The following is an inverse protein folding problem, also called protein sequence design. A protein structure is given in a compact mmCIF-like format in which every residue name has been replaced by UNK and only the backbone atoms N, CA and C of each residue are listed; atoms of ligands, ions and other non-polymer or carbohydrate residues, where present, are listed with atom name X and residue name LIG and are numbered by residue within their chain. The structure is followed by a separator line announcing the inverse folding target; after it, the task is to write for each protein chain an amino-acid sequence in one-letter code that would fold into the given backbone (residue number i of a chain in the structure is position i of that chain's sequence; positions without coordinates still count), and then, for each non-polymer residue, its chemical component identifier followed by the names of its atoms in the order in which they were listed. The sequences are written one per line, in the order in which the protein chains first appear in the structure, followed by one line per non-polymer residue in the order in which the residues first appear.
data_IF_685652290264
#
_entry.id   IF_685652290264
#
_cell.length_a   1.000
_cell.length_b   1.000
_cell.length_c   1.000
_cell.angle_alpha   90.00
_cell.angle_beta   90.00
_cell.angle_gamma   90.00
#
_symmetry.space_group_name_H-M   'P 1'
#
loop_
_entity.id
_entity.type
_entity.pdbx_description
1 polymer ?
#
# COMPACT_ATOMS: atom_id res chain seq x y z
N UNK A 1 22.01 10.06 11.56
CA UNK A 1 21.59 11.03 11.77
C UNK A 1 19.97 10.90 12.42
N UNK A 2 19.46 10.92 13.58
CA UNK A 2 17.95 10.95 14.43
C UNK A 2 17.86 12.01 13.48
N UNK A 3 15.90 11.82 12.64
CA UNK A 3 15.47 12.97 11.82
C UNK A 3 14.10 12.88 12.45
N UNK A 4 13.45 13.59 12.84
CA UNK A 4 12.10 14.12 12.82
C UNK A 4 10.93 14.07 11.97
N UNK A 5 10.12 13.01 11.68
CA UNK A 5 9.06 12.56 10.54
C UNK A 5 7.95 12.40 10.44
N UNK A 6 7.05 12.79 9.94
CA UNK A 6 6.10 11.90 10.25
C UNK A 6 5.51 10.85 9.58
N UNK A 7 4.86 9.90 10.07
CA UNK A 7 4.77 8.08 9.76
C UNK A 7 4.14 8.16 8.48
N UNK A 8 3.54 9.24 7.48
CA UNK A 8 3.27 8.96 6.27
C UNK A 8 4.41 9.24 5.14
N UNK A 9 5.20 10.18 5.62
CA UNK A 9 5.99 10.53 5.01
C UNK A 9 8.01 9.30 4.68
N UNK A 10 7.15 8.48 6.25
CA UNK A 10 8.60 7.89 6.38
C UNK A 10 8.03 6.45 5.83
N UNK A 11 6.49 6.53 5.54
CA UNK A 11 6.17 5.13 4.62
C UNK A 11 6.04 5.70 3.23
N UNK A 12 6.06 6.68 2.63
CA UNK A 12 6.48 7.27 1.44
C UNK A 12 7.98 6.51 0.80
N UNK A 13 9.05 7.58 2.05
CA UNK A 13 10.25 7.02 1.79
C UNK A 13 10.33 5.26 1.95
N UNK A 14 10.23 4.38 2.37
CA UNK A 14 10.11 3.70 2.55
C UNK A 14 9.98 2.27 1.95
N UNK A 15 8.65 3.14 0.96
CA UNK A 15 8.19 2.36 -0.13
C UNK A 15 8.69 2.82 -1.20
N UNK A 16 9.75 4.01 -2.08
CA UNK A 16 10.37 4.86 -2.58
C UNK A 16 12.01 4.05 -2.58
N UNK A 17 12.50 3.42 -1.56
CA UNK A 17 13.70 3.02 -1.23
C UNK A 17 13.52 1.19 -2.08
N UNK A 18 12.22 0.82 -2.00
CA UNK A 18 11.47 -0.71 -2.76
C UNK A 18 11.85 -0.05 -3.97
N UNK A 19 11.99 1.20 -4.61
CA UNK A 19 11.60 1.33 -6.30
C UNK A 19 10.60 0.57 -7.03
N UNK A 20 9.11 0.69 -6.29
CA UNK A 20 7.91 0.30 -7.19
C UNK A 20 8.28 0.74 -8.61
N UNK A 21 7.79 -0.03 -9.42
CA UNK A 21 7.47 0.36 -10.95
C UNK A 21 5.76 0.44 -11.26
N UNK A 22 5.32 0.14 -10.80
CA UNK A 22 3.92 0.79 -10.41
C UNK A 22 3.26 1.44 -9.12
N UNK A 23 2.90 2.54 -9.25
CA UNK A 23 1.87 3.08 -7.90
C UNK A 23 0.46 3.50 -8.47
N UNK A 24 -0.45 2.60 -8.08
CA UNK A 24 -1.41 3.25 -8.01
C UNK A 24 -2.37 3.52 -6.63
N UNK A 25 -3.32 4.26 -6.92
CA UNK A 25 -4.27 4.79 -5.63
C UNK A 25 -4.79 5.81 -5.83
N UNK A 26 -6.41 5.39 -4.85
CA UNK A 26 -7.09 6.59 -4.68
C UNK A 26 -7.46 6.96 -3.26
N UNK A 27 -7.11 8.64 -3.39
CA UNK A 27 -7.04 8.98 -1.97
C UNK A 27 -8.03 8.79 -1.46
N UNK A 28 -7.94 8.64 -0.02
CA UNK A 28 -8.42 8.44 1.35
C UNK A 28 -7.88 8.43 2.34
N UNK A 29 -8.76 9.53 3.32
CA UNK A 29 -7.75 10.13 5.26
C UNK A 29 -7.52 8.76 5.62
N UNK A 30 -6.39 8.11 6.28
CA UNK A 30 -5.46 9.38 6.71
C UNK A 30 -4.00 8.61 5.58
N UNK A 31 -4.40 8.07 4.50
CA UNK A 31 -3.53 7.50 3.30
C UNK A 31 -3.27 8.68 2.92
N UNK A 32 -3.96 9.72 2.30
CA UNK A 32 -3.82 10.42 1.45
C UNK A 32 -1.83 11.27 1.53
N UNK A 33 -2.00 11.65 2.48
CA UNK A 33 -0.43 11.77 2.98
C UNK A 33 1.05 11.11 2.15
N UNK A 34 1.03 9.80 2.22
CA UNK A 34 1.71 8.62 1.94
C UNK A 34 1.01 8.96 0.12
N UNK A 35 0.11 9.08 -0.49
CA UNK A 35 0.19 9.07 -2.00
C UNK A 35 0.54 10.29 -2.75
N UNK A 36 0.56 11.14 -1.83
CA UNK A 36 0.59 12.91 -2.44
C UNK A 36 2.42 12.74 -2.02
N UNK A 37 2.85 12.05 -1.02
CA UNK A 37 4.40 11.94 -1.19
C UNK A 37 5.30 11.61 -2.25
N UNK A 38 4.03 10.20 -2.42
CA UNK A 38 4.80 9.61 -3.70
C UNK A 38 4.84 9.99 -4.96
N UNK A 39 3.51 10.60 -5.09
CA UNK A 39 3.13 11.70 -6.44
C UNK A 39 4.48 12.52 -6.71
N UNK A 40 4.83 13.95 -5.48
CA UNK A 40 5.86 14.49 -5.55
C UNK A 40 6.81 14.04 -5.73
N UNK A 41 7.33 12.72 -5.37
CA UNK A 41 8.47 12.18 -5.77
C UNK A 41 8.81 11.36 -7.23
N UNK A 42 7.74 10.78 -8.12
CA UNK A 42 8.11 10.82 -8.90
C UNK A 42 7.74 11.51 -9.84
N UNK A 43 7.07 12.81 -9.83
CA UNK A 43 6.73 13.72 -10.50
C UNK A 43 8.22 14.85 -10.73
N UNK A 44 9.09 14.49 -9.01
CA UNK A 44 10.56 14.76 -9.40
C UNK A 44 11.68 14.02 -10.14
N UNK A 45 11.41 13.37 -10.51
CA UNK A 45 12.39 12.00 -11.15
C UNK A 45 13.42 11.40 -10.06
N UNK A 46 12.89 11.56 -9.10
CA UNK A 46 13.26 10.31 -7.71
C UNK A 46 13.05 8.87 -7.68
N UNK A 47 12.27 8.99 -8.60
CA UNK A 47 11.49 7.83 -8.34
C UNK A 47 11.33 6.68 -9.65
N UNK A 48 12.06 7.68 -10.54
CA UNK A 48 12.15 6.93 -12.25
C UNK A 48 12.93 5.33 -11.91
N UNK A 49 12.84 4.65 -12.76
CA UNK A 49 11.41 4.88 -13.95
C UNK A 49 10.30 3.89 -13.01
N UNK A 50 9.07 4.29 -12.62
CA UNK A 50 8.22 4.95 -12.12
C UNK A 50 6.74 5.50 -12.49
N UNK A 51 5.45 4.38 -12.73
CA UNK A 51 4.18 4.62 -13.36
C UNK A 51 3.57 5.42 -11.88
N UNK A 52 3.01 6.43 -11.94
CA UNK A 52 1.80 7.08 -10.75
C UNK A 52 0.69 7.21 -11.60
N UNK A 53 -0.19 6.33 -11.33
CA UNK A 53 -1.61 6.19 -11.70
C UNK A 53 -2.55 6.62 -10.84
N UNK A 54 -2.90 7.59 -10.71
CA UNK A 54 -4.87 8.31 -10.07
C UNK A 54 -5.99 7.35 -10.73
N UNK A 55 -6.19 6.78 -9.68
CA UNK A 55 -7.93 6.19 -10.41
C UNK A 55 -8.82 6.47 -9.89
N UNK A 56 -10.11 6.03 -10.15
CA UNK A 56 -11.30 6.80 -9.57
C UNK A 56 -12.05 5.96 -8.67
N UNK A 57 -11.46 4.97 -8.34
CA UNK A 57 -11.78 3.98 -6.81
C UNK A 57 -10.80 3.09 -6.52
N UNK A 58 -11.14 2.67 -5.13
CA UNK A 58 -10.06 2.08 -4.30
C UNK A 58 -9.97 0.49 -5.45
N UNK A 59 -11.14 0.14 -5.62
CA UNK A 59 -11.12 -0.80 -6.56
C UNK A 59 -10.29 -0.90 -7.89
N UNK A 60 -10.80 -0.12 -8.51
CA UNK A 60 -9.62 0.58 -9.85
C UNK A 60 -8.28 0.08 -9.47
N UNK A 61 -7.78 0.95 -8.79
CA UNK A 61 -6.50 0.78 -8.00
C UNK A 61 -6.09 -0.31 -7.54
N UNK A 62 -7.18 -1.37 -7.01
CA UNK A 62 -6.17 -2.77 -6.58
C UNK A 62 -6.02 -3.55 -8.31
N UNK A 63 -7.12 -3.34 -9.28
CA UNK A 63 -7.25 -3.72 -10.29
C UNK A 63 -6.05 -3.50 -11.49
N UNK A 64 -5.20 -2.21 -11.45
CA UNK A 64 -4.21 -1.72 -11.93
C UNK A 64 -3.08 -2.37 -11.28
N UNK A 65 -3.46 -2.41 -10.21
CA UNK A 65 -2.08 -3.08 -9.02
C UNK A 65 -1.89 -4.82 -9.70
N UNK A 66 -3.68 -5.65 -9.79
CA UNK A 66 -2.95 -6.79 -9.94
C UNK A 66 -2.56 -6.72 -11.77
N UNK A 67 -3.31 -6.25 -12.89
CA UNK A 67 -3.00 -6.05 -13.92
C UNK A 67 -1.14 -5.72 -14.17
N UNK A 68 -0.67 -4.90 -13.30
CA UNK A 68 1.31 -4.55 -13.02
C UNK A 68 1.74 -5.60 -12.79
N UNK A 69 1.56 -6.26 -11.50
CA UNK A 69 1.96 -7.28 -10.94
C UNK A 69 2.03 -8.55 -11.93
N UNK A 70 0.85 -9.16 -12.59
CA UNK A 70 0.72 -10.07 -13.39
C UNK A 70 1.49 -10.40 -14.14
N UNK A 71 2.38 -8.80 -14.84
CA UNK A 71 3.15 -8.46 -15.80
C UNK A 71 4.87 -8.72 -15.60
N UNK A 72 4.87 -8.97 -13.84
CA UNK A 72 6.24 -8.86 -13.17
C UNK A 72 6.26 -7.61 -13.17
N UNK A 73 5.32 -6.46 -12.92
CA UNK A 73 6.24 -5.11 -12.04
C UNK A 73 6.02 -5.05 -10.55
N UNK A 74 6.79 -4.43 -10.24
CA UNK A 74 6.89 -3.73 -8.89
C UNK A 74 5.72 -2.85 -8.60
N UNK A 75 4.10 -3.78 -8.10
CA UNK A 75 3.36 -3.00 -7.78
C UNK A 75 3.23 -2.62 -6.56
N UNK A 76 2.31 -1.08 -6.24
CA UNK A 76 2.40 -1.10 -4.48
C UNK A 76 0.95 -0.32 -4.59
N UNK A 77 0.39 -0.21 -3.70
CA UNK A 77 -1.00 0.62 -3.57
C UNK A 77 -1.34 1.13 -2.23
N UNK A 78 -2.15 2.16 -1.74
CA UNK A 78 -2.20 2.27 -0.43
C UNK A 78 -3.80 2.39 0.07
N UNK A 79 -4.44 2.32 1.09
CA UNK A 79 -6.03 2.27 1.43
C UNK A 79 -6.22 3.03 3.06
N UNK A 80 -7.34 2.58 3.43
CA UNK A 80 -8.13 2.82 4.50
C UNK A 80 -9.29 3.06 4.49
N UNK A 81 -10.08 2.18 5.64
CA UNK A 81 -11.04 2.33 5.76
C UNK A 81 -12.26 1.81 4.94
N UNK A 82 -13.18 1.91 4.84
CA UNK A 82 -14.30 1.57 3.67
C UNK A 82 -13.30 1.79 1.77
N UNK A 83 -12.43 2.43 1.61
CA UNK A 83 -11.60 1.60 0.32
C UNK A 83 -11.18 0.69 0.42
N UNK A 84 -10.90 0.08 1.75
CA UNK A 84 -10.19 -1.47 2.09
C UNK A 84 -11.06 -2.18 1.47
N UNK A 85 -12.92 -2.07 1.90
CA UNK A 85 -13.74 -2.83 2.02
C UNK A 85 -14.28 -2.81 0.63
N UNK A 86 -14.21 -1.73 0.20
CA UNK A 86 -14.52 -1.58 -1.60
C UNK A 86 -13.71 -2.29 -2.35
N UNK A 87 -12.35 -2.49 -1.97
CA UNK A 87 -11.45 -3.48 -2.87
C UNK A 87 -11.82 -4.82 -2.67
N UNK A 88 -12.19 -5.44 -1.25
CA UNK A 88 -12.20 -6.50 -1.08
C UNK A 88 -12.04 -7.92 -1.85
N UNK A 89 -13.10 -7.72 -2.99
CA UNK A 89 -12.76 -9.03 -4.09
C UNK A 89 -11.78 -8.88 -4.85
N UNK A 90 -11.69 -7.63 -4.92
CA UNK A 90 -10.09 -7.71 -5.83
C UNK A 90 -8.70 -8.13 -4.72
N UNK A 91 -8.82 -7.46 -3.15
CA UNK A 91 -7.90 -8.39 -3.00
C UNK A 91 -7.80 -9.88 -2.33
N UNK A 92 -9.28 -10.65 -2.45
CA UNK A 92 -9.36 -12.00 -2.62
C UNK A 92 -8.71 -12.31 -4.20
N UNK A 93 -8.71 -11.48 -4.95
CA UNK A 93 -8.25 -12.30 -6.17
C UNK A 93 -7.13 -12.17 -6.12
N UNK A 94 -6.16 -10.64 -6.10
CA UNK A 94 -4.59 -11.06 -6.05
C UNK A 94 -3.82 -11.61 -5.13
N UNK A 95 -4.73 -12.37 -4.00
CA UNK A 95 -4.41 -13.54 -2.88
C UNK A 95 -4.52 -14.65 -3.46
N UNK A 96 -5.53 -15.04 -4.65
CA UNK A 96 -5.52 -16.24 -5.10
C UNK A 96 -4.78 -16.42 -6.22
N UNK A 97 -4.66 -15.53 -7.01
CA UNK A 97 -2.91 -15.34 -7.89
C UNK A 97 -1.85 -15.36 -7.61
N UNK A 98 -1.62 -15.53 -6.06
CA UNK A 98 -0.28 -15.13 -5.72
C UNK A 98 0.91 -14.16 -6.11
N UNK A 99 -0.39 -12.89 -6.61
CA UNK A 99 0.73 -11.78 -7.03
C UNK A 99 1.31 -10.84 -5.48
N UNK A 100 2.39 -10.62 -6.10
CA UNK A 100 3.65 -9.87 -5.20
C UNK A 100 3.52 -8.44 -5.07
N UNK A 101 2.37 -7.97 -4.91
CA UNK A 101 1.52 -6.51 -4.29
C UNK A 101 2.02 -6.43 -3.20
N UNK A 102 2.10 -5.08 -2.60
CA UNK A 102 2.41 -4.70 -1.27
C UNK A 102 1.09 -3.64 -1.23
N UNK A 103 0.55 -3.87 0.00
CA UNK A 103 -0.33 -2.49 0.10
C UNK A 103 -0.02 -2.02 1.69
N UNK A 104 -0.30 -0.83 1.76
CA UNK A 104 0.00 0.12 2.79
C UNK A 104 -1.60 0.44 3.35
N UNK A 105 -2.33 -0.03 4.46
CA UNK A 105 -3.27 0.18 5.51
C UNK A 105 -3.39 1.11 6.04
N UNK A 106 -3.64 2.42 6.28
CA UNK A 106 -3.55 4.10 7.01
C UNK A 106 -4.99 3.20 7.98
N UNK A 107 -4.68 2.40 8.58
CA UNK A 107 -6.01 1.80 9.69
C UNK A 107 -6.81 3.25 9.68
N UNK A 108 -8.18 3.14 9.62
CA UNK A 108 -9.61 3.76 10.42
C UNK A 108 -10.55 3.03 10.45
N UNK A 109 -11.87 3.14 11.83
CA UNK A 109 -13.05 2.81 11.62
C UNK A 109 -13.51 2.78 10.60
N UNK A 110 -14.27 1.47 9.88
CA UNK A 110 -15.34 1.77 8.90
C UNK A 110 -16.83 1.86 9.54
N UNK A 111 -17.38 2.68 8.65
CA UNK A 111 -17.99 3.69 9.20
C UNK A 111 -18.74 4.27 10.18
N UNK A 112 -19.56 4.49 10.58
CA UNK A 112 -19.78 5.39 11.74
C UNK A 112 -20.01 5.26 13.32
N UNK A 113 -19.93 5.06 14.29
CA UNK A 113 -18.85 6.45 14.40
C UNK A 113 -17.56 6.30 13.61
N UNK A 114 -16.64 7.06 12.67
CA UNK A 114 -15.77 7.40 12.32
C UNK A 114 -14.91 7.59 13.51
N UNK A 115 -13.18 6.87 13.17
CA UNK A 115 -12.34 6.83 14.13
C UNK A 115 -11.23 6.94 13.50
N UNK A 116 -10.25 7.62 13.21
CA UNK A 116 -9.11 7.29 12.81
C UNK A 116 -7.49 7.34 13.83
N UNK A 117 -7.93 6.63 15.13
CA UNK A 117 -7.12 6.73 15.86
C UNK A 117 -7.69 4.81 16.57
N UNK A 118 -6.15 4.41 16.68
CA UNK A 118 -6.18 3.08 16.84
C UNK A 118 -7.32 2.19 16.69
N UNK A 119 -8.01 2.31 15.74
CA UNK A 119 -9.17 1.52 14.75
C UNK A 119 -8.12 0.22 14.18
N UNK A 120 -8.48 -1.09 13.99
CA UNK A 120 -7.91 -1.92 13.04
C UNK A 120 -8.71 -2.60 12.21
N UNK A 121 -10.17 -2.53 12.90
CA UNK A 121 -11.40 -2.98 11.93
C UNK A 121 -11.51 -3.37 10.50
N UNK A 122 -10.54 -1.97 9.56
CA UNK A 122 -10.46 -2.21 8.31
C UNK A 122 -9.79 -3.66 7.90
N UNK A 123 -8.30 -3.41 8.49
CA UNK A 123 -7.75 -4.52 8.11
C UNK A 123 -7.89 -5.76 8.97
N UNK A 124 -8.83 -6.03 9.89
CA UNK A 124 -8.77 -6.99 10.54
C UNK A 124 -10.23 -7.70 10.03
N UNK A 125 -10.91 -6.84 9.34
CA UNK A 125 -11.74 -7.35 8.07
C UNK A 125 -11.70 -8.32 6.82
N UNK A 126 -10.06 -8.34 6.72
CA UNK A 126 -9.15 -8.75 5.35
C UNK A 126 -8.67 -9.65 6.19
N UNK A 127 -8.48 -10.14 6.85
CA UNK A 127 -7.44 -11.49 8.14
C UNK A 127 -8.10 -13.05 7.26
N UNK A 128 -9.31 -13.12 6.70
CA UNK A 128 -9.41 -14.39 5.75
C UNK A 128 -9.14 -14.06 4.26
N UNK A 129 -8.27 -13.18 3.63
CA UNK A 129 -8.19 -12.58 2.37
C UNK A 129 -6.85 -13.52 2.03
N UNK A 130 -6.17 -14.15 2.81
CA UNK A 130 -5.08 -14.69 2.45
C UNK A 130 -3.52 -14.15 2.56
N UNK A 131 -3.53 -12.63 2.68
CA UNK A 131 -2.73 -12.00 2.70
C UNK A 131 -1.71 -11.78 4.26
N UNK A 132 -0.55 -11.43 3.75
CA UNK A 132 0.32 -11.29 4.89
C UNK A 132 0.07 -10.00 5.43
N UNK A 133 -0.20 -9.66 6.79
CA UNK A 133 -0.70 -8.82 7.72
C UNK A 133 0.61 -8.69 8.57
N UNK A 134 0.93 -7.19 8.18
CA UNK A 134 2.01 -6.67 9.47
C UNK A 134 1.99 -5.25 10.26
N UNK A 135 1.85 -5.38 11.34
CA UNK A 135 1.17 -4.33 12.14
C UNK A 135 2.52 -3.33 13.08
N UNK A 136 2.44 -2.23 12.37
CA UNK A 136 3.72 -1.24 13.04
C UNK A 136 3.13 -0.21 13.78
N UNK A 137 3.68 0.15 14.60
CA UNK A 137 3.26 1.00 15.94
C UNK A 137 3.80 2.33 15.91
N UNK A 138 5.26 2.43 15.68
CA UNK A 138 6.58 2.76 15.42
C UNK A 138 6.93 3.57 14.15
N UNK A 139 7.51 4.58 14.07
CA UNK A 139 7.98 4.62 12.60
C UNK A 139 9.12 4.00 11.94
N UNK A 140 10.56 3.11 13.03
CA UNK A 140 10.88 2.40 12.22
C UNK A 140 10.28 0.93 11.85
N UNK A 141 9.38 0.66 12.42
CA UNK A 141 8.52 -0.30 12.02
C UNK A 141 7.59 -0.35 10.98
N UNK A 142 7.28 0.98 10.64
CA UNK A 142 6.76 1.18 9.36
C UNK A 142 7.67 0.80 8.20
N UNK A 143 8.97 1.49 8.20
CA UNK A 143 9.76 1.67 7.00
C UNK A 143 10.00 -0.04 7.17
N UNK A 144 10.34 -0.96 8.46
CA UNK A 144 10.60 -2.30 8.31
C UNK A 144 9.82 -3.08 7.78
N UNK A 145 8.94 -3.01 7.95
CA UNK A 145 7.58 -3.43 7.72
C UNK A 145 6.90 -3.78 6.02
N UNK A 146 7.53 -2.75 5.31
CA UNK A 146 7.31 -2.32 4.37
C UNK A 146 8.52 -2.66 3.28
N UNK A 147 10.09 -2.47 3.89
CA UNK A 147 10.93 -2.73 2.81
C UNK A 147 10.95 -4.48 2.99
N UNK A 148 10.43 -5.55 3.78
CA UNK A 148 10.61 -7.03 3.91
C UNK A 148 9.57 -7.24 3.07
N UNK A 149 8.52 -7.03 3.09
CA UNK A 149 7.66 -7.62 2.10
C UNK A 149 8.21 -7.83 0.53
N UNK A 150 8.24 -6.19 0.13
CA UNK A 150 8.88 -6.06 -1.24
C UNK A 150 10.34 -6.49 -1.66
N UNK A 151 11.39 -7.63 -0.36
CA UNK A 151 12.10 -8.33 -0.57
C UNK A 151 11.56 -9.67 -0.88
N UNK A 152 10.91 -10.03 -0.25
CA UNK A 152 10.24 -11.22 -0.26
C UNK A 152 9.48 -11.67 -1.59
N UNK A 153 8.93 -10.71 -2.01
CA UNK A 153 8.16 -10.55 -3.29
C UNK A 153 9.02 -10.65 -4.25
N UNK A 154 10.36 -10.28 -4.28
CA UNK A 154 11.58 -10.39 -5.40
C UNK A 154 11.37 -11.80 -5.19
N UNK A 155 11.76 -12.33 -4.32
CA UNK A 155 12.96 -13.86 -4.14
C UNK A 155 11.53 -14.83 -3.98
N UNK A 156 10.62 -14.67 -4.16
CA UNK A 156 9.29 -15.73 -4.46
C UNK A 156 9.82 -16.45 -5.28
N UNK A 157 10.05 -18.16 -5.24
CA UNK A 157 10.20 -19.00 -5.74
C UNK A 157 8.63 -19.35 -7.27
N UNK A 158 7.87 -18.93 -6.85
CA UNK A 158 6.20 -18.60 -7.47
C UNK A 158 6.26 -17.85 -8.59
N UNK A 159 7.35 -17.62 -9.28
CA UNK A 159 7.56 -17.22 -10.85
C UNK A 159 7.67 -18.25 -11.94
#
# INVERSE_FOLDING_TARGET
MLKQIEGSQAVAQAVALCRPEVICAYPISPQTHIVEGLGKMVKAGELAPCEFINVESEFAAMSVAIGASATGARAYTATASQGLLFMAEAVYNASGLGLPIVMTVANRAIGAPINIWNDHSDAMSQRDSGWMQLFAEITRKRSTCISRPSVWARNCPCR
#
